data_IF_260044024351
#
_entry.id   IF_260044024351
#
_cell.length_a   1.000
_cell.length_b   1.000
_cell.length_c   1.000
_cell.angle_alpha   90.00
_cell.angle_beta   90.00
_cell.angle_gamma   90.00
#
_symmetry.space_group_name_H-M   'P 1'
#
loop_
_entity.id
_entity.type
_entity.pdbx_description
1 polymer ?
#
# COMPACT_ATOMS: atom_id res chain seq x y z
N UNK A 1 -50.31 31.63 -15.24
CA UNK A 1 -49.24 30.46 -15.74
C UNK A 1 -48.31 30.47 -14.86
N UNK A 2 -47.40 31.30 -14.26
CA UNK A 2 -46.17 31.41 -14.24
C UNK A 2 -46.06 30.43 -13.04
N UNK A 3 -46.99 30.99 -11.79
CA UNK A 3 -47.22 30.14 -10.63
C UNK A 3 -47.00 28.63 -10.86
N UNK A 4 -47.54 27.71 -11.74
CA UNK A 4 -47.82 26.47 -12.17
C UNK A 4 -46.26 25.94 -12.30
N UNK A 5 -45.61 26.30 -13.15
CA UNK A 5 -44.69 26.46 -13.90
C UNK A 5 -43.35 26.29 -12.11
N UNK A 6 -43.03 27.25 -11.78
CA UNK A 6 -42.63 27.48 -10.55
C UNK A 6 -42.60 26.19 -9.73
N UNK A 7 -43.75 25.80 -9.56
CA UNK A 7 -44.16 24.61 -8.80
C UNK A 7 -43.73 23.31 -9.40
N UNK A 8 -43.82 23.32 -10.50
CA UNK A 8 -43.09 22.12 -11.38
C UNK A 8 -41.75 21.89 -11.90
N UNK A 9 -41.34 22.84 -11.96
CA UNK A 9 -39.53 22.99 -11.58
C UNK A 9 -39.29 23.22 -10.45
N UNK A 10 -39.76 22.97 -8.99
CA UNK A 10 -39.21 23.14 -7.90
C UNK A 10 -39.54 21.54 -7.48
N UNK A 11 -40.68 20.77 -8.31
CA UNK A 11 -40.92 19.33 -8.22
C UNK A 11 -39.30 18.63 -8.75
N UNK A 12 -39.62 19.04 -9.86
CA UNK A 12 -38.18 18.78 -10.32
C UNK A 12 -36.54 18.68 -9.77
N UNK A 13 -36.64 19.82 -9.37
CA UNK A 13 -35.38 20.19 -8.47
C UNK A 13 -35.70 19.17 -7.19
N UNK A 14 -36.30 19.04 -7.14
CA UNK A 14 -36.74 17.91 -5.52
C UNK A 14 -35.64 16.81 -5.73
N UNK A 15 -37.02 16.20 -6.85
CA UNK A 15 -36.17 14.68 -7.54
C UNK A 15 -34.95 14.56 -8.00
N UNK A 16 -34.03 15.60 -8.20
CA UNK A 16 -32.74 15.57 -9.12
C UNK A 16 -31.70 15.52 -7.45
N UNK A 17 -32.64 16.21 -6.70
CA UNK A 17 -31.53 16.26 -4.72
C UNK A 17 -31.66 14.93 -4.41
N UNK A 18 -33.21 14.33 -4.43
CA UNK A 18 -33.62 13.10 -3.60
C UNK A 18 -32.54 12.21 -4.35
N UNK A 19 -32.64 11.83 -5.65
CA UNK A 19 -31.89 10.48 -6.63
C UNK A 19 -30.17 10.67 -6.03
N UNK A 20 -29.76 12.36 -5.97
CA UNK A 20 -28.32 12.24 -5.93
C UNK A 20 -28.10 12.15 -4.50
N UNK A 21 -28.96 12.28 -3.46
CA UNK A 21 -28.69 12.03 -2.14
C UNK A 21 -28.40 10.51 -1.68
N UNK A 22 -29.08 10.00 -2.65
CA UNK A 22 -29.45 8.44 -2.65
C UNK A 22 -27.72 7.68 -3.02
N UNK A 23 -27.23 8.40 -4.35
CA UNK A 23 -26.35 7.66 -4.95
C UNK A 23 -25.10 7.94 -3.98
N UNK A 24 -25.40 9.32 -3.55
CA UNK A 24 -23.95 10.21 -2.71
C UNK A 24 -23.89 8.89 -1.57
N UNK A 25 -24.94 8.71 -0.66
CA UNK A 25 -24.88 7.65 0.38
C UNK A 25 -24.69 6.21 0.02
N UNK A 26 -25.11 5.85 -1.10
CA UNK A 26 -24.32 4.31 -1.48
C UNK A 26 -23.34 4.25 -1.69
N UNK A 27 -22.75 5.17 -2.62
CA UNK A 27 -21.03 5.28 -2.52
C UNK A 27 -20.35 5.37 -1.78
N UNK A 28 -20.76 6.37 -0.64
CA UNK A 28 -20.10 6.57 0.26
C UNK A 28 -20.04 5.11 1.31
N UNK A 29 -21.24 4.57 1.54
CA UNK A 29 -21.49 3.24 2.21
C UNK A 29 -20.58 2.07 1.53
N UNK A 30 -20.33 1.82 0.11
CA UNK A 30 -19.36 0.78 -0.39
C UNK A 30 -17.45 1.22 0.36
N UNK A 31 -17.60 2.63 0.08
CA UNK A 31 -16.49 2.97 0.72
C UNK A 31 -16.15 2.88 2.22
N UNK A 32 -17.11 3.13 3.19
CA UNK A 32 -17.09 3.09 4.14
C UNK A 32 -16.82 1.13 4.79
N UNK A 33 -17.86 0.34 3.96
CA UNK A 33 -17.36 -0.66 4.20
C UNK A 33 -16.09 -1.36 3.86
N UNK A 34 -15.07 -1.04 2.84
CA UNK A 34 -14.02 -1.56 2.48
C UNK A 34 -13.27 -0.94 3.82
N UNK A 35 -13.09 0.45 3.56
CA UNK A 35 -12.31 0.66 4.86
C UNK A 35 -12.40 0.50 6.14
N UNK A 36 -13.81 -0.50 6.63
CA UNK A 36 -13.75 -1.07 7.80
C UNK A 36 -13.54 -2.68 7.45
N UNK A 37 -13.70 -3.44 6.45
CA UNK A 37 -13.37 -4.73 6.45
C UNK A 37 -12.58 -5.24 5.63
N UNK A 38 -12.35 -4.17 4.68
CA UNK A 38 -10.75 -4.84 4.03
C UNK A 38 -9.41 -3.94 4.45
N UNK A 39 -9.91 -3.05 5.16
CA UNK A 39 -8.20 -2.24 5.39
C UNK A 39 -8.30 -1.93 7.17
N UNK A 40 -9.18 -2.67 7.84
CA UNK A 40 -9.40 -2.48 9.19
C UNK A 40 -9.35 -0.56 9.86
N UNK A 41 -9.49 0.54 9.16
CA UNK A 41 -8.80 1.49 8.98
C UNK A 41 -10.23 2.56 9.72
N UNK A 42 -10.01 2.49 11.17
CA UNK A 42 -11.06 3.00 11.77
C UNK A 42 -11.51 4.60 11.95
N UNK A 43 -10.17 5.29 11.56
CA UNK A 43 -10.34 6.82 11.00
C UNK A 43 -11.21 7.15 9.91
N UNK A 44 -11.00 6.50 8.94
CA UNK A 44 -11.80 6.42 7.46
C UNK A 44 -13.42 5.76 7.86
N UNK A 45 -13.40 5.37 8.71
CA UNK A 45 -14.68 4.65 8.38
C UNK A 45 -15.10 5.57 9.46
N UNK A 46 -15.14 6.66 10.79
CA UNK A 46 -15.46 7.58 11.27
C UNK A 46 -16.24 8.65 10.51
N UNK A 47 -15.03 8.65 9.66
CA UNK A 47 -15.09 10.33 8.52
C UNK A 47 -16.21 10.16 8.02
N UNK A 48 -16.26 8.99 6.93
CA UNK A 48 -17.29 8.29 6.10
C UNK A 48 -18.59 8.82 6.74
N UNK A 49 -18.94 8.03 8.12
CA UNK A 49 -19.93 7.82 8.79
C UNK A 49 -20.35 9.42 8.94
N UNK A 50 -19.76 10.15 9.69
CA UNK A 50 -19.98 11.53 9.36
C UNK A 50 -20.89 12.34 8.57
N UNK A 51 -19.75 12.10 6.82
CA UNK A 51 -20.17 12.54 5.91
C UNK A 51 -21.81 11.90 5.25
N UNK A 52 -21.93 11.04 5.66
CA UNK A 52 -23.45 10.00 5.56
C UNK A 52 -24.63 10.68 6.29
N UNK A 53 -24.08 10.76 7.92
CA UNK A 53 -24.76 11.71 8.77
C UNK A 53 -25.16 13.39 8.18
N UNK A 54 -24.44 13.62 8.16
CA UNK A 54 -24.64 15.19 6.87
C UNK A 54 -25.62 15.33 5.93
N UNK A 55 -24.83 14.14 5.47
CA UNK A 55 -26.14 14.38 3.88
C UNK A 55 -27.35 13.48 4.49
N UNK A 56 -27.26 12.78 5.63
CA UNK A 56 -28.66 12.18 6.12
C UNK A 56 -29.76 12.99 6.67
N UNK A 57 -29.45 14.12 7.83
CA UNK A 57 -30.18 15.22 7.63
C UNK A 57 -30.57 16.07 7.05
N UNK A 58 -29.71 16.41 5.91
CA UNK A 58 -30.35 17.40 4.51
C UNK A 58 -31.40 16.73 4.07
N UNK A 59 -31.19 15.09 3.96
CA UNK A 59 -32.55 14.22 3.50
C UNK A 59 -34.12 14.45 3.82
N UNK A 60 -34.38 15.61 3.52
CA UNK A 60 -35.59 16.42 3.83
C UNK A 60 -36.78 15.38 2.87
N UNK A 61 -38.33 15.25 3.99
CA UNK A 61 -39.29 14.80 3.61
C UNK A 61 -40.19 15.20 2.23
N UNK A 62 -39.56 16.29 1.70
CA UNK A 62 -40.23 16.89 0.43
C UNK A 62 -39.70 16.89 -0.39
N UNK A 63 -37.86 15.94 -0.66
CA UNK A 63 -37.34 15.49 -1.36
C UNK A 63 -37.61 13.71 -1.99
N UNK A 64 -37.87 13.80 -0.79
CA UNK A 64 -38.53 11.58 -0.55
C UNK A 64 -39.76 11.57 -1.50
N UNK A 65 -40.52 12.99 -1.24
CA UNK A 65 -42.24 12.78 -1.67
C UNK A 65 -42.10 13.30 -3.07
N UNK A 66 -41.19 13.87 -3.45
CA UNK A 66 -40.76 14.35 -4.90
C UNK A 66 -40.23 13.04 -5.45
N UNK A 67 -40.05 11.88 -5.23
CA UNK A 67 -39.46 10.63 -5.46
C UNK A 67 -40.69 10.01 -6.81
N UNK A 68 -40.58 10.09 -7.97
CA UNK A 68 -41.69 9.33 -9.17
C UNK A 68 -40.89 8.70 -9.39
N UNK A 69 -41.09 7.37 -8.92
CA UNK A 69 -40.33 5.93 -10.41
C UNK A 69 -41.08 5.61 -11.52
N UNK A 70 -42.42 5.74 -11.00
CA UNK A 70 -43.41 5.17 -12.18
C UNK A 70 -43.31 5.89 -13.77
N UNK A 71 -42.78 6.89 -13.53
CA UNK A 71 -42.51 8.09 -14.75
C UNK A 71 -41.05 8.08 -15.29
N UNK A 72 -40.16 7.46 -14.77
CA UNK A 72 -39.06 7.42 -15.15
C UNK A 72 -38.63 6.62 -16.51
N UNK A 73 -38.20 6.99 -17.35
CA UNK A 73 -38.14 5.99 -19.04
C UNK A 73 -36.84 6.28 -18.78
N UNK A 74 -35.94 6.73 -17.86
CA UNK A 74 -34.40 5.92 -18.02
C UNK A 74 -34.03 5.27 -16.93
N UNK A 75 -34.97 4.50 -15.84
CA UNK A 75 -34.45 3.69 -14.95
C UNK A 75 -33.96 2.74 -15.48
N UNK A 76 -32.74 1.87 -14.85
CA UNK A 76 -32.11 0.89 -15.46
C UNK A 76 -31.12 0.76 -16.62
N UNK A 77 -30.90 1.93 -17.72
CA UNK A 77 -29.79 2.23 -17.96
C UNK A 77 -28.54 2.37 -17.24
N UNK A 78 -27.86 1.02 -17.78
CA UNK A 78 -26.70 1.16 -17.32
C UNK A 78 -25.72 0.93 -18.26
N UNK A 79 -24.59 1.58 -18.35
CA UNK A 79 -23.44 1.51 -19.51
C UNK A 79 -22.47 -0.09 -19.48
N UNK A 80 -22.18 -0.99 -20.24
CA UNK A 80 -21.76 -2.35 -20.19
C UNK A 80 -20.09 -2.31 -19.29
N UNK A 81 -19.66 -1.39 -19.84
CA UNK A 81 -18.25 -1.12 -19.35
C UNK A 81 -18.46 -1.13 -17.16
N UNK A 82 -19.60 -0.49 -16.69
CA UNK A 82 -19.68 -0.65 -15.10
C UNK A 82 -19.59 -1.97 -14.84
N UNK A 83 -19.98 -2.90 -15.54
CA UNK A 83 -20.48 -4.66 -14.77
C UNK A 83 -18.57 -5.04 -14.99
N UNK A 84 -17.30 -4.76 -15.26
CA UNK A 84 -16.31 -5.40 -15.28
C UNK A 84 -16.21 -4.78 -14.30
N UNK A 85 -15.60 -5.19 -12.82
CA UNK A 85 -14.70 -4.49 -12.12
C UNK A 85 -13.59 -5.62 -11.10
N UNK A 86 -12.58 -6.09 -12.07
CA UNK A 86 -11.64 -6.94 -11.75
C UNK A 86 -11.14 -7.05 -10.71
N UNK A 87 -10.85 -5.44 -9.89
CA UNK A 87 -10.16 -4.77 -8.89
C UNK A 87 -10.33 -3.95 -8.23
N UNK A 88 -10.09 -4.03 -6.59
CA UNK A 88 -10.55 -3.10 -5.88
C UNK A 88 -10.27 -1.67 -5.55
N UNK A 89 -9.05 -1.46 -6.09
CA UNK A 89 -9.26 -0.26 -6.60
C UNK A 89 -10.21 0.59 -7.58
N UNK A 90 -10.18 -0.30 -8.24
CA UNK A 90 -11.87 0.36 -9.88
C UNK A 90 -12.78 0.23 -8.63
N UNK A 91 -13.54 -0.45 -7.79
CA UNK A 91 -14.53 -0.36 -6.65
C UNK A 91 -14.41 1.01 -6.05
N UNK A 92 -13.09 1.23 -5.40
CA UNK A 92 -12.57 2.68 -5.08
C UNK A 92 -13.17 3.77 -5.93
N UNK A 93 -12.37 3.78 -7.16
CA UNK A 93 -12.59 4.95 -7.91
C UNK A 93 -13.76 4.99 -8.18
N UNK A 94 -14.68 3.96 -8.90
CA UNK A 94 -15.80 4.36 -9.37
C UNK A 94 -17.04 4.63 -8.44
N UNK A 95 -16.78 4.25 -7.10
CA UNK A 95 -17.56 4.88 -5.81
C UNK A 95 -17.11 6.15 -5.68
N UNK A 96 -15.80 6.61 -5.40
CA UNK A 96 -15.68 7.98 -4.87
C UNK A 96 -16.31 9.03 -5.72
N UNK A 97 -15.81 8.49 -7.48
CA UNK A 97 -16.53 9.60 -8.63
C UNK A 97 -17.89 9.70 -8.60
N UNK A 98 -18.59 8.90 -8.21
CA UNK A 98 -20.12 8.56 -8.32
C UNK A 98 -20.81 10.00 -6.96
N UNK A 99 -19.78 9.62 -5.85
CA UNK A 99 -20.08 10.15 -4.93
C UNK A 99 -20.10 12.07 -4.97
N UNK A 100 -18.74 11.48 -5.79
CA UNK A 100 -18.13 12.93 -6.28
C UNK A 100 -19.16 14.42 -7.21
N UNK A 101 -19.70 13.28 -8.11
CA UNK A 101 -20.92 13.38 -9.08
C UNK A 101 -21.86 14.16 -8.73
N UNK A 102 -22.43 13.10 -7.75
CA UNK A 102 -23.69 13.22 -7.18
C UNK A 102 -23.60 14.14 -6.22
N UNK A 103 -22.66 14.78 -5.93
CA UNK A 103 -22.07 16.29 -4.49
C UNK A 103 -22.56 17.08 -5.64
N UNK A 104 -21.58 17.26 -6.68
CA UNK A 104 -21.62 18.15 -7.38
C UNK A 104 -23.06 18.94 -8.13
N UNK A 105 -23.94 17.33 -8.13
CA UNK A 105 -24.98 17.58 -8.95
C UNK A 105 -26.12 18.26 -7.71
N UNK A 106 -26.00 17.90 -6.28
CA UNK A 106 -27.18 18.59 -5.04
C UNK A 106 -26.08 19.98 -4.56
N UNK A 107 -24.79 19.94 -5.14
CA UNK A 107 -24.65 21.70 -5.01
C UNK A 107 -24.88 22.69 -5.94
N UNK A 108 -24.84 22.55 -7.13
CA UNK A 108 -25.79 23.30 -8.02
C UNK A 108 -27.03 23.24 -7.87
N UNK A 109 -27.68 22.36 -8.16
CA UNK A 109 -29.50 22.89 -7.83
C UNK A 109 -30.10 23.01 -6.28
N UNK A 110 -29.21 22.82 -5.44
CA UNK A 110 -29.81 22.90 -4.22
C UNK A 110 -29.20 24.75 -3.42
N UNK A 111 -28.38 25.39 -4.57
CA UNK A 111 -27.97 26.53 -4.02
C UNK A 111 -28.87 27.29 -3.90
N UNK A 112 -30.52 27.73 -4.40
CA UNK A 112 -31.07 28.51 -4.17
C UNK A 112 -32.25 28.19 -3.31
N UNK A 113 -32.47 26.79 -3.27
CA UNK A 113 -33.38 25.87 -2.58
C UNK A 113 -33.10 25.87 -1.02
N UNK A 114 -31.84 25.35 -0.84
CA UNK A 114 -31.27 24.86 0.55
C UNK A 114 -29.36 25.13 0.63
N UNK A 115 -29.53 26.74 0.73
CA UNK A 115 -27.81 27.07 0.71
C UNK A 115 -27.06 26.46 1.69
N UNK A 116 -27.74 25.71 2.97
CA UNK A 116 -26.95 24.97 4.07
C UNK A 116 -26.61 23.61 2.84
N UNK A 117 -27.31 22.25 2.52
CA UNK A 117 -26.78 21.89 1.79
C UNK A 117 -25.90 21.71 0.11
N UNK A 118 -26.41 23.00 0.08
CA UNK A 118 -25.04 23.18 -1.31
C UNK A 118 -23.56 23.38 -0.70
N UNK A 119 -23.85 23.93 0.80
CA UNK A 119 -22.59 24.20 1.20
C UNK A 119 -21.78 22.79 1.71
N UNK A 120 -22.85 21.92 2.25
CA UNK A 120 -22.26 21.03 2.71
C UNK A 120 -21.90 19.93 1.90
N UNK A 121 -22.41 19.77 0.38
CA UNK A 121 -22.46 18.49 -0.66
C UNK A 121 -20.95 19.26 -1.16
N UNK A 122 -20.56 20.73 -1.01
CA UNK A 122 -19.37 21.41 -1.94
C UNK A 122 -18.30 20.89 -0.59
N UNK A 123 -18.37 21.15 0.54
CA UNK A 123 -17.56 20.69 1.41
C UNK A 123 -16.63 19.02 1.42
N UNK A 124 -18.28 18.16 1.69
CA UNK A 124 -17.91 16.97 1.48
C UNK A 124 -17.06 16.57 0.46
N UNK A 125 -17.81 17.00 -0.45
CA UNK A 125 -16.82 17.06 -2.38
C UNK A 125 -15.40 16.79 -2.37
N UNK A 126 -14.90 17.69 -2.01
CA UNK A 126 -13.55 18.18 -2.01
C UNK A 126 -12.83 17.18 -0.83
N UNK A 127 -13.21 16.69 0.41
CA UNK A 127 -12.60 15.96 1.27
C UNK A 127 -12.78 14.62 0.59
N UNK A 128 -13.82 14.15 -0.28
CA UNK A 128 -14.01 12.72 -1.16
C UNK A 128 -12.86 12.76 -2.06
N UNK A 129 -12.39 14.05 -2.37
CA UNK A 129 -10.60 13.29 -3.04
C UNK A 129 -9.71 13.35 -2.39
N UNK A 130 -9.73 13.77 -1.50
CA UNK A 130 -8.82 13.46 -0.47
C UNK A 130 -8.95 11.85 -0.19
N UNK A 131 -10.00 11.87 0.42
CA UNK A 131 -10.11 10.35 1.15
C UNK A 131 -10.08 9.10 0.14
N UNK A 132 -10.60 9.13 -1.10
CA UNK A 132 -10.23 8.13 -2.92
C UNK A 132 -8.70 8.27 -2.67
N UNK A 133 -7.81 9.16 -2.64
CA UNK A 133 -6.61 9.37 -2.87
C UNK A 133 -5.85 8.57 -1.59
N UNK A 134 -6.21 8.55 -0.13
CA UNK A 134 -5.92 7.49 1.15
C UNK A 134 -6.08 6.75 0.64
N UNK A 135 -7.56 6.15 0.24
CA UNK A 135 -7.96 4.55 0.39
C UNK A 135 -7.15 4.10 -0.59
N UNK A 136 -6.92 4.42 -1.56
CA UNK A 136 -6.18 4.29 -2.98
C UNK A 136 -4.81 3.65 -1.92
N UNK A 137 -4.22 4.54 -1.57
CA UNK A 137 -2.79 4.47 -0.63
C UNK A 137 -2.72 3.25 -0.19
N UNK A 138 -3.55 3.22 0.65
CA UNK A 138 -3.96 2.15 2.16
C UNK A 138 -3.79 0.63 1.38
N UNK A 139 -4.67 0.98 0.07
CA UNK A 139 -4.49 -0.64 -0.94
C UNK A 139 -3.35 -0.62 -1.05
N UNK A 140 -2.72 0.11 -2.19
CA UNK A 140 -1.37 -0.60 -2.24
C UNK A 140 -0.14 -0.71 -1.44
N UNK A 141 -0.63 -0.33 -0.29
CA UNK A 141 0.57 -0.52 0.74
C UNK A 141 0.09 -1.88 1.17
N UNK A 142 -0.90 -2.62 1.14
CA UNK A 142 -1.80 -4.06 1.80
C UNK A 142 -1.14 -4.60 0.50
N UNK A 143 -0.86 -4.09 -0.57
CA UNK A 143 -0.47 -5.24 -1.80
C UNK A 143 1.09 -5.41 -1.33
N UNK A 144 1.59 -4.55 -0.96
CA UNK A 144 2.82 -4.38 -1.04
C UNK A 144 3.46 -5.39 0.18
N UNK A 145 2.26 -5.07 1.60
CA UNK A 145 2.94 -6.31 2.79
C UNK A 145 2.60 -7.46 2.75
N UNK A 146 1.71 -8.03 1.59
CA UNK A 146 1.22 -9.49 1.19
C UNK A 146 2.41 -10.32 0.34
N UNK A 147 2.80 -9.37 -0.26
CA UNK A 147 3.94 -9.65 -0.91
C UNK A 147 5.56 -10.36 0.16
N UNK A 148 5.48 -9.01 0.87
CA UNK A 148 6.50 -9.24 2.59
C UNK A 148 6.19 -10.52 3.56
N UNK A 149 4.81 -11.00 3.34
CA UNK A 149 4.30 -12.08 4.01
C UNK A 149 4.46 -13.39 3.31
N UNK A 150 4.20 -13.17 2.37
CA UNK A 150 4.52 -14.46 1.49
C UNK A 150 5.58 -14.67 0.69
N UNK A 151 6.90 -14.19 1.14
CA UNK A 151 8.12 -14.43 0.14
C UNK A 151 8.94 -14.27 1.69
N UNK A 152 9.75 -15.76 1.50
CA UNK A 152 10.83 -15.73 2.68
C UNK A 152 12.00 -15.12 1.97
N UNK A 153 12.37 -14.83 0.65
CA UNK A 153 13.65 -14.88 0.25
C UNK A 153 13.82 -13.40 -0.13
N UNK A 154 14.86 -12.50 0.07
CA UNK A 154 14.82 -11.25 -0.14
C UNK A 154 16.49 -11.12 -0.35
N UNK A 155 16.69 -10.08 -1.54
CA UNK A 155 17.91 -9.84 -1.97
C UNK A 155 18.20 -8.68 -1.66
N UNK A 156 19.31 -8.05 -0.98
CA UNK A 156 20.00 -6.95 -1.13
C UNK A 156 21.01 -6.70 -1.68
N UNK A 157 20.99 -6.01 -2.49
CA UNK A 157 22.10 -5.55 -4.07
C UNK A 157 23.58 -4.85 -2.72
N UNK A 158 24.88 -5.35 -3.40
CA UNK A 158 25.95 -4.30 -3.80
C UNK A 158 26.92 -3.74 -4.90
N UNK A 159 27.18 -3.16 -5.20
CA UNK A 159 28.37 -2.78 -6.33
C UNK A 159 28.80 -4.40 -7.01
N UNK A 160 29.00 -4.74 -8.38
CA UNK A 160 29.05 -5.42 -8.98
C UNK A 160 29.01 -5.78 -10.07
N UNK A 161 30.31 -6.21 -11.25
CA UNK A 161 29.72 -6.76 -12.86
C UNK A 161 28.36 -6.95 -13.24
N UNK A 162 27.22 -6.57 -13.93
CA UNK A 162 26.46 -6.54 -14.45
C UNK A 162 25.12 -7.00 -13.45
N UNK A 163 25.28 -5.75 -12.54
CA UNK A 163 24.31 -5.96 -11.54
C UNK A 163 22.87 -5.81 -12.16
N UNK A 164 22.09 -5.32 -12.81
CA UNK A 164 21.23 -5.44 -13.66
C UNK A 164 20.74 -7.04 -14.41
N UNK A 165 21.47 -7.21 -15.50
CA UNK A 165 21.68 -9.02 -15.90
C UNK A 165 21.51 -9.78 -15.00
N UNK A 166 22.19 -9.87 -13.70
CA UNK A 166 22.21 -10.81 -11.96
C UNK A 166 20.74 -10.50 -11.58
N UNK A 167 20.61 -9.19 -11.27
CA UNK A 167 18.86 -8.91 -10.77
C UNK A 167 17.58 -9.78 -11.47
N UNK A 168 18.10 -9.51 -12.89
CA UNK A 168 16.96 -9.94 -14.15
C UNK A 168 17.13 -11.74 -13.65
N UNK A 169 17.95 -12.34 -13.80
CA UNK A 169 18.36 -13.70 -13.36
C UNK A 169 17.72 -14.28 -12.20
N UNK A 170 18.04 -13.63 -10.83
CA UNK A 170 17.20 -13.79 -9.41
C UNK A 170 15.54 -13.43 -9.58
N UNK A 171 15.11 -12.81 -9.97
CA UNK A 171 13.84 -12.01 -10.26
C UNK A 171 13.42 -13.65 -11.76
N UNK A 172 13.65 -13.80 -12.18
CA UNK A 172 13.70 -15.41 -13.19
C UNK A 172 13.42 -16.42 -12.14
N UNK A 173 14.55 -16.40 -11.40
CA UNK A 173 14.15 -17.43 -10.27
C UNK A 173 13.34 -17.42 -9.23
N UNK A 174 12.21 -16.43 -8.94
CA UNK A 174 11.47 -16.26 -8.09
C UNK A 174 11.84 -16.11 -6.86
N UNK A 175 12.73 -14.65 -7.02
CA UNK A 175 12.82 -13.49 -5.89
C UNK A 175 11.62 -12.72 -6.13
N UNK A 176 11.44 -12.21 -4.92
CA UNK A 176 10.12 -11.25 -5.25
C UNK A 176 10.62 -9.69 -4.66
N UNK A 177 11.28 -9.50 -3.42
CA UNK A 177 11.60 -8.69 -2.74
C UNK A 177 13.18 -8.48 -2.88
N UNK A 178 13.23 -7.31 -3.68
CA UNK A 178 14.80 -6.56 -4.19
C UNK A 178 15.25 -4.89 -3.65
N UNK A 179 16.05 -5.17 -2.38
CA UNK A 179 16.83 -3.94 -2.10
C UNK A 179 17.92 -3.65 -3.14
N UNK A 180 17.91 -2.51 -3.57
CA UNK A 180 19.27 -1.27 -4.52
C UNK A 180 19.82 -0.42 -3.19
N UNK A 181 20.82 -1.24 -2.77
CA UNK A 181 22.11 -0.52 -1.91
C UNK A 181 23.22 0.17 -2.70
N UNK A 182 23.12 1.02 -3.34
CA UNK A 182 24.18 1.84 -3.74
C UNK A 182 24.86 2.67 -2.20
N UNK A 183 26.41 1.91 -2.30
CA UNK A 183 27.02 2.90 -1.00
C UNK A 183 27.82 4.08 -1.89
N UNK A 184 28.26 3.55 -3.51
CA UNK A 184 29.32 4.28 -3.80
C UNK A 184 28.63 4.73 -5.09
N UNK A 185 29.03 5.43 -6.14
CA UNK A 185 28.74 6.02 -7.47
C UNK A 185 28.47 7.79 -7.11
N UNK A 186 27.78 8.17 -8.31
CA UNK A 186 27.31 9.11 -8.44
C UNK A 186 25.68 9.26 -8.23
N UNK A 187 24.83 10.23 -7.73
CA UNK A 187 23.41 10.69 -7.67
C UNK A 187 23.07 9.69 -9.18
N UNK A 188 22.99 10.80 -10.16
CA UNK A 188 22.71 10.26 -11.18
C UNK A 188 23.08 9.23 -11.76
N UNK A 189 23.95 8.61 -11.84
CA UNK A 189 24.25 6.92 -12.10
C UNK A 189 23.44 6.15 -11.25
N UNK A 190 23.29 6.09 -10.33
CA UNK A 190 22.63 5.62 -8.89
C UNK A 190 20.78 5.46 -9.03
N UNK A 191 20.48 7.18 -9.72
CA UNK A 191 18.97 7.06 -10.50
C UNK A 191 18.78 6.45 -11.10
N UNK A 192 19.49 6.43 -12.23
CA UNK A 192 19.50 5.55 -13.60
C UNK A 192 19.22 3.88 -13.26
N UNK A 193 20.45 3.94 -12.53
CA UNK A 193 20.20 2.13 -12.16
C UNK A 193 18.70 1.95 -11.13
N UNK A 194 18.46 2.22 -10.58
CA UNK A 194 17.67 2.43 -9.49
C UNK A 194 16.00 2.24 -10.77
N UNK A 195 16.48 3.25 -11.66
CA UNK A 195 14.93 3.14 -12.18
C UNK A 195 14.68 1.99 -13.56
N UNK A 196 16.04 1.55 -13.75
CA UNK A 196 16.17 -0.10 -14.43
C UNK A 196 15.99 -1.31 -13.64
N UNK A 197 16.76 -1.02 -12.19
CA UNK A 197 15.97 -1.97 -11.44
C UNK A 197 14.06 -2.07 -11.33
N UNK A 198 13.57 -0.95 -10.57
CA UNK A 198 12.02 -0.62 -10.85
C UNK A 198 11.39 -1.19 -11.84
N UNK A 199 11.69 -0.93 -13.64
CA UNK A 199 11.34 -1.58 -14.36
C UNK A 199 11.30 -2.74 -14.54
N UNK A 200 12.25 -3.73 -14.22
CA UNK A 200 12.49 -4.97 -13.99
C UNK A 200 11.53 -5.60 -12.98
N UNK A 201 11.38 -5.47 -11.53
CA UNK A 201 10.65 -4.97 -10.22
C UNK A 201 9.43 -5.11 -10.82
N UNK A 202 8.60 -4.25 -11.38
CA UNK A 202 7.27 -3.90 -11.94
C UNK A 202 7.08 -4.85 -12.94
N UNK A 203 7.88 -5.51 -13.84
CA UNK A 203 7.43 -6.65 -15.13
C UNK A 203 7.35 -8.01 -14.02
N UNK A 204 8.04 -8.66 -13.20
CA UNK A 204 8.61 -10.06 -12.62
C UNK A 204 7.47 -9.50 -11.16
N UNK A 205 6.60 -8.72 -10.81
CA UNK A 205 5.12 -8.26 -9.98
C UNK A 205 6.37 -8.52 -8.44
N UNK A 206 7.52 -7.84 -8.75
CA UNK A 206 8.79 -7.69 -7.51
C UNK A 206 8.39 -6.20 -6.76
N UNK A 207 8.46 -6.44 -4.91
CA UNK A 207 9.09 -5.54 -4.53
C UNK A 207 10.69 -4.48 -5.05
N UNK A 208 10.48 -3.27 -5.13
CA UNK A 208 11.45 -2.35 -5.18
C UNK A 208 11.79 -1.94 -4.27
N UNK A 209 12.49 -1.99 -3.58
CA UNK A 209 13.58 -1.02 -1.58
C UNK A 209 14.44 -0.20 -2.32
N UNK A 210 14.56 0.77 -1.86
CA UNK A 210 15.77 1.73 -2.02
C UNK A 210 16.17 1.72 -0.10
N UNK A 211 17.80 1.59 -0.23
CA UNK A 211 18.37 1.75 1.12
C UNK A 211 18.86 2.90 1.50
N UNK A 212 18.44 3.08 2.48
CA UNK A 212 18.64 5.16 3.08
C UNK A 212 17.92 6.04 2.50
N UNK A 213 18.45 6.19 1.34
CA UNK A 213 17.91 7.39 0.46
C UNK A 213 16.63 7.26 -0.18
N UNK A 214 16.07 8.11 0.89
CA UNK A 214 14.51 8.90 0.42
C UNK A 214 14.32 9.38 -0.29
N UNK A 215 15.26 10.25 -1.15
CA UNK A 215 15.18 10.87 -2.57
C UNK A 215 15.30 10.09 -3.67
N UNK A 216 15.94 8.93 -3.35
CA UNK A 216 16.31 8.25 -4.75
C UNK A 216 15.03 7.63 -4.50
N UNK A 217 14.45 6.79 -3.49
CA UNK A 217 13.18 6.20 -3.66
C UNK A 217 11.76 6.92 -3.72
N UNK A 218 11.75 7.98 -3.79
CA UNK A 218 10.95 9.16 -4.68
C UNK A 218 10.75 9.10 -5.81
N UNK A 219 12.52 9.43 -6.65
CA UNK A 219 12.84 9.92 -7.80
C UNK A 219 12.81 8.67 -8.63
N UNK A 220 13.19 7.00 -8.17
CA UNK A 220 13.01 6.24 -8.76
C UNK A 220 11.62 5.22 -8.78
N UNK A 221 10.17 5.83 -8.04
CA UNK A 221 9.07 5.74 -7.65
C UNK A 221 9.13 4.18 -6.98
N UNK A 222 10.39 3.59 -6.20
CA UNK A 222 10.04 2.67 -5.11
C UNK A 222 9.12 2.23 -4.50
N UNK A 223 9.13 0.98 -4.45
CA UNK A 223 8.21 0.45 -3.32
C UNK A 223 7.62 0.99 -1.88
N UNK A 224 9.43 1.14 -1.32
CA UNK A 224 9.08 1.22 -0.26
C UNK A 224 10.84 1.85 -0.06
N UNK A 225 11.08 1.82 1.29
CA UNK A 225 12.95 2.20 1.88
C UNK A 225 13.31 1.32 2.95
N UNK A 226 14.61 0.88 3.20
CA UNK A 226 15.16 0.60 4.18
C UNK A 226 16.31 1.47 4.84
N UNK A 227 15.90 1.75 6.34
CA UNK A 227 16.28 2.60 7.40
C UNK A 227 17.57 1.43 8.14
N UNK A 228 18.68 2.20 8.25
CA UNK A 228 19.53 2.06 9.62
C UNK A 228 19.19 2.52 11.17
N UNK A 229 19.50 2.74 11.63
CA UNK A 229 19.93 3.10 13.22
C UNK A 229 20.14 4.66 13.04
N UNK A 230 21.18 4.78 12.19
CA UNK A 230 21.64 6.17 12.10
C UNK A 230 21.31 6.73 11.10
N UNK A 231 20.09 6.00 10.06
CA UNK A 231 19.41 7.00 9.06
C UNK A 231 17.90 7.57 9.45
N UNK A 232 17.46 8.85 8.67
CA UNK A 232 16.28 9.27 9.66
C UNK A 232 15.19 8.79 10.27
N UNK A 233 14.80 8.96 10.89
CA UNK A 233 13.74 8.62 11.71
C UNK A 233 12.30 7.99 11.25
N UNK A 234 11.60 7.37 11.41
CA UNK A 234 10.27 6.51 10.74
C UNK A 234 9.30 7.57 10.90
N UNK A 235 8.97 8.30 11.85
CA UNK A 235 8.08 9.41 11.56
C UNK A 235 8.32 10.31 10.99
N UNK A 236 9.74 10.89 10.88
CA UNK A 236 10.06 11.90 9.61
C UNK A 236 9.92 11.43 7.76
N UNK A 237 10.50 10.35 7.86
CA UNK A 237 10.67 9.47 6.61
C UNK A 237 8.88 9.23 6.16
N UNK A 238 8.05 8.87 7.02
CA UNK A 238 6.69 8.39 6.72
C UNK A 238 5.92 9.55 6.13
N UNK A 239 6.41 10.35 7.16
CA UNK A 239 5.52 12.26 6.66
C UNK A 239 5.99 12.39 5.39
N UNK A 240 7.11 12.26 4.48
CA UNK A 240 7.75 12.18 3.44
C UNK A 240 6.90 11.32 2.40
N UNK A 241 7.29 10.31 2.11
CA UNK A 241 6.85 8.87 1.61
C UNK A 241 5.56 8.95 1.57
N UNK A 242 4.61 9.32 2.55
CA UNK A 242 3.25 9.03 2.73
C UNK A 242 2.58 7.73 3.02
N UNK A 243 1.67 7.38 3.18
CA UNK A 243 0.86 6.02 3.56
C UNK A 243 1.15 4.19 2.63
N UNK A 244 1.69 4.88 1.32
CA UNK A 244 0.96 3.93 0.29
C UNK A 244 2.71 3.09 0.00
N UNK A 245 3.69 3.97 0.64
CA UNK A 245 5.38 3.27 0.52
C UNK A 245 5.44 2.45 1.68
N UNK A 246 6.31 1.24 1.42
CA UNK A 246 6.70 0.53 2.86
C UNK A 246 8.15 1.39 3.69
N UNK A 247 7.82 1.04 4.86
CA UNK A 247 9.11 1.43 5.74
C UNK A 247 9.65 0.35 6.35
N UNK A 248 11.09 0.01 5.55
CA UNK A 248 11.87 -1.37 6.55
C UNK A 248 12.89 -0.81 7.56
N UNK A 249 13.01 -1.41 8.77
CA UNK A 249 13.81 -0.83 9.67
C UNK A 249 15.28 -1.96 9.96
N UNK A 250 16.28 -2.07 10.11
CA UNK A 250 17.10 -2.67 10.42
C UNK A 250 17.46 -2.77 12.05
N UNK A 251 17.07 -3.73 12.74
CA UNK A 251 17.41 -3.87 14.14
C UNK A 251 18.39 -4.83 14.50
N UNK A 252 18.98 -4.89 15.60
CA UNK A 252 20.11 -6.15 16.53
C UNK A 252 19.75 -5.88 17.85
N UNK A 253 18.91 -5.48 18.66
CA UNK A 253 18.42 -5.28 19.85
C UNK A 253 16.95 -5.28 20.10
N UNK A 254 16.60 -5.60 21.00
CA UNK A 254 15.15 -5.73 21.39
C UNK A 254 14.66 -4.00 21.56
N UNK A 255 14.82 -3.65 22.09
CA UNK A 255 15.00 -2.17 22.30
C UNK A 255 14.80 -1.59 21.05
N UNK A 256 15.33 -1.55 20.18
CA UNK A 256 15.40 -1.44 18.69
C UNK A 256 14.08 -1.60 18.07
N UNK A 257 13.84 -3.30 17.83
CA UNK A 257 13.19 -3.54 17.75
C UNK A 257 11.53 -3.04 18.05
N UNK A 258 11.88 -2.77 19.55
CA UNK A 258 9.74 -2.27 20.18
C UNK A 258 10.39 -1.04 19.51
N UNK A 259 10.92 -0.15 19.45
CA UNK A 259 11.29 1.38 19.18
C UNK A 259 10.96 1.92 17.74
N UNK A 260 11.07 0.78 16.76
CA UNK A 260 10.40 0.38 15.36
C UNK A 260 9.50 0.51 15.20
N UNK A 261 9.22 -0.90 15.49
CA UNK A 261 7.38 -0.86 15.98
C UNK A 261 6.42 -0.05 15.88
N UNK A 262 6.48 0.38 17.25
CA UNK A 262 6.01 1.85 18.01
C UNK A 262 6.07 3.38 16.91
N UNK A 263 6.88 3.31 16.55
CA UNK A 263 7.31 4.34 15.57
C UNK A 263 6.51 3.70 13.74
N UNK A 264 5.86 2.56 13.99
CA UNK A 264 5.22 2.27 12.92
C UNK A 264 6.31 1.98 11.42
N UNK A 265 7.08 0.99 11.96
CA UNK A 265 7.86 0.35 10.43
C UNK A 265 6.61 -0.73 10.24
N UNK A 266 6.96 -1.07 8.96
CA UNK A 266 6.04 -2.14 8.00
C UNK A 266 6.87 -3.12 8.10
N UNK A 267 8.21 -3.74 8.43
CA UNK A 267 9.26 -4.77 8.52
C UNK A 267 10.41 -4.44 9.23
N UNK A 268 11.27 -5.69 9.68
CA UNK A 268 12.50 -5.72 10.39
C UNK A 268 12.90 -6.55 9.35
N UNK A 269 14.77 -5.59 9.36
CA UNK A 269 15.35 -6.30 8.87
C UNK A 269 16.44 -7.07 10.79
N UNK A 270 16.45 -7.76 10.78
CA UNK A 270 17.15 -8.42 12.23
C UNK A 270 18.83 -9.01 12.10
N UNK A 271 19.49 -8.92 12.55
CA UNK A 271 21.24 -9.20 12.54
C UNK A 271 22.05 -8.04 13.00
N UNK A 272 23.40 -8.95 12.25
CA UNK A 272 23.61 -9.78 11.93
C UNK A 272 23.79 -11.26 12.85
N UNK A 273 23.15 -11.85 11.67
CA UNK A 273 22.97 -13.81 12.73
C UNK A 273 24.27 -14.16 12.23
N UNK A 274 25.11 -14.26 11.80
CA UNK A 274 26.43 -14.64 10.92
C UNK A 274 27.43 -13.16 10.89
N UNK A 275 28.96 -14.39 10.91
CA UNK A 275 29.96 -13.06 10.40
C UNK A 275 29.63 -12.93 8.85
N UNK A 276 29.65 -11.35 8.94
CA UNK A 276 29.73 -11.13 7.37
C UNK A 276 30.55 -10.36 6.93
N UNK A 277 31.01 -10.73 5.78
CA UNK A 277 32.36 -9.41 4.75
C UNK A 277 31.50 -8.28 4.30
N UNK A 278 30.53 -8.19 4.24
CA UNK A 278 30.05 -6.24 4.67
C UNK A 278 29.47 -6.15 5.13
N UNK A 279 29.96 -6.03 6.47
CA UNK A 279 29.71 -5.63 7.83
C UNK A 279 31.05 -6.18 9.07
N UNK A 280 32.18 -5.72 8.57
CA UNK A 280 33.35 -6.68 9.25
C UNK A 280 33.38 -6.34 10.66
N UNK A 281 32.98 -5.26 11.55
CA UNK A 281 32.59 -4.89 12.36
C UNK A 281 31.42 -5.38 13.39
N UNK A 282 30.84 -5.83 13.15
CA UNK A 282 29.72 -6.37 13.69
C UNK A 282 29.74 -7.51 14.56
N UNK A 283 29.67 -7.72 15.91
CA UNK A 283 29.57 -9.31 16.64
C UNK A 283 28.31 -9.91 15.50
N UNK A 284 28.14 -10.62 15.63
CA UNK A 284 26.79 -11.75 15.38
C UNK A 284 26.37 -11.69 16.39
N UNK A 285 24.85 -11.78 16.27
CA UNK A 285 24.09 -12.39 17.42
C UNK A 285 23.54 -13.78 17.31
N UNK A 286 23.91 -15.05 16.33
CA UNK A 286 23.63 -15.76 16.62
C UNK A 286 22.33 -15.89 16.41
N UNK A 287 21.73 -17.62 16.19
CA UNK A 287 20.39 -18.24 16.47
C UNK A 287 19.60 -17.93 17.48
N UNK A 288 20.27 -18.20 18.41
CA UNK A 288 19.35 -18.24 19.82
C UNK A 288 18.94 -16.67 20.55
N UNK A 289 20.15 -15.76 20.00
CA UNK A 289 19.93 -14.40 20.55
C UNK A 289 18.78 -14.34 19.00
N UNK A 290 18.59 -14.10 18.35
CA UNK A 290 17.34 -13.79 17.22
C UNK A 290 16.67 -14.42 17.66
N UNK A 291 16.36 -15.57 17.86
CA UNK A 291 15.08 -16.48 18.46
C UNK A 291 14.24 -15.49 19.29
N UNK A 292 15.12 -15.24 20.42
CA UNK A 292 14.55 -14.90 22.17
C UNK A 292 14.24 -13.39 21.45
N UNK A 293 14.68 -12.61 20.70
CA UNK A 293 14.36 -10.97 20.58
C UNK A 293 12.96 -10.77 19.59
N UNK A 294 12.84 -12.25 18.73
CA UNK A 294 11.76 -12.18 17.48
C UNK A 294 10.72 -12.94 17.89
N UNK A 295 10.80 -13.41 19.27
CA UNK A 295 9.30 -14.68 19.67
C UNK A 295 8.34 -13.46 19.68
N UNK A 296 8.10 -11.96 19.99
CA UNK A 296 6.92 -11.60 19.78
C UNK A 296 6.47 -10.48 19.05
N UNK A 297 7.42 -10.20 17.43
CA UNK A 297 7.33 -9.43 16.62
C UNK A 297 6.13 -10.59 16.00
N UNK A 298 4.80 -9.19 15.70
CA UNK A 298 4.00 -9.49 14.53
C UNK A 298 3.93 -9.06 13.20
N UNK A 299 4.91 -8.54 13.15
CA UNK A 299 5.04 -8.34 11.90
C UNK A 299 6.02 -8.82 10.78
N UNK A 300 5.99 -8.54 9.25
CA UNK A 300 7.44 -9.66 8.70
C UNK A 300 8.57 -9.31 9.36
N UNK A 301 9.41 -9.93 9.11
CA UNK A 301 11.12 -9.86 9.54
C UNK A 301 11.70 -10.97 8.79
N UNK A 302 12.70 -10.33 8.77
CA UNK A 302 13.91 -10.80 7.82
C UNK A 302 15.15 -11.06 8.45
N UNK A 303 15.88 -12.08 8.73
CA UNK A 303 17.30 -12.50 9.47
C UNK A 303 17.84 -12.14 8.24
N UNK A 304 18.93 -11.08 8.41
CA UNK A 304 20.30 -10.89 7.84
C UNK A 304 22.00 -11.17 8.59
N UNK A 305 22.57 -11.25 7.49
CA UNK A 305 24.02 -11.22 7.81
C UNK A 305 24.79 -12.78 8.04
N UNK A 306 25.41 -12.71 6.85
CA UNK A 306 26.29 -14.30 6.67
C UNK A 306 25.24 -15.23 6.05
N UNK A 307 24.19 -15.25 5.77
CA UNK A 307 23.34 -16.42 5.33
C UNK A 307 23.96 -16.79 4.27
N UNK A 308 24.18 -18.31 4.33
CA UNK A 308 24.06 -19.04 2.44
C UNK A 308 23.14 -19.94 2.82
N UNK A 309 23.23 -20.65 1.82
CA UNK A 309 22.37 -21.63 1.40
C UNK A 309 22.10 -23.15 2.76
N UNK A 310 23.28 -23.54 2.94
CA UNK A 310 24.05 -24.36 3.96
C UNK A 310 23.51 -23.99 5.38
N UNK A 311 23.24 -22.67 5.91
CA UNK A 311 22.82 -22.31 6.78
C UNK A 311 21.11 -22.57 7.41
N UNK A 312 19.95 -22.35 5.87
CA UNK A 312 19.04 -22.75 6.06
C UNK A 312 18.43 -23.80 6.71
N UNK A 313 18.83 -24.84 6.46
CA UNK A 313 18.38 -25.96 7.72
C UNK A 313 18.26 -25.68 9.02
N UNK A 314 19.24 -24.79 9.97
CA UNK A 314 19.37 -24.49 10.65
C UNK A 314 18.61 -23.69 11.46
N UNK A 315 18.52 -22.19 10.39
CA UNK A 315 17.65 -21.30 10.17
C UNK A 315 16.34 -21.72 11.04
N UNK A 316 15.48 -22.96 9.69
CA UNK A 316 14.38 -23.51 10.22
C UNK A 316 14.00 -24.21 11.10
N UNK A 317 15.12 -25.14 11.49
CA UNK A 317 14.60 -25.92 12.39
C UNK A 317 14.60 -25.21 14.01
N UNK A 318 15.01 -23.60 13.56
CA UNK A 318 15.21 -22.39 15.10
C UNK A 318 13.62 -21.29 14.59
N UNK A 319 12.94 -22.01 13.36
CA UNK A 319 11.79 -20.85 13.69
C UNK A 319 11.91 -19.83 12.71
N UNK A 320 13.45 -19.70 12.29
CA UNK A 320 13.62 -18.17 11.07
C UNK A 320 13.30 -19.05 10.04
N UNK A 321 12.31 -18.40 9.13
CA UNK A 321 12.05 -18.57 8.00
C UNK A 321 12.46 -17.48 6.78
N UNK A 322 12.29 -16.71 7.48
CA UNK A 322 12.47 -15.65 6.37
C UNK A 322 14.17 -15.21 6.20
N UNK A 323 14.79 -14.90 5.10
CA UNK A 323 15.78 -14.20 5.05
C UNK A 323 16.58 -13.39 3.93
N UNK A 324 17.10 -12.80 3.97
CA UNK A 324 17.42 -11.68 3.55
C UNK A 324 19.07 -12.27 3.13
N UNK A 325 19.45 -11.82 1.99
CA UNK A 325 21.11 -12.62 1.27
C UNK A 325 21.69 -11.13 0.38
N UNK A 326 22.58 -11.83 0.37
CA UNK A 326 23.59 -10.25 -0.68
C UNK A 326 24.78 -10.90 -1.31
N UNK A 327 26.08 -11.21 -0.61
CA UNK A 327 26.58 -12.14 -1.55
C UNK A 327 26.39 -13.26 -1.79
N UNK A 328 26.31 -14.07 -1.20
CA UNK A 328 25.70 -15.65 -1.47
C UNK A 328 24.84 -15.85 -2.75
N UNK A 329 24.22 -14.67 -3.28
CA UNK A 329 23.42 -14.15 -4.42
C UNK A 329 24.04 -13.51 -5.22
N UNK A 330 24.51 -12.79 -5.31
CA UNK A 330 24.76 -11.63 -6.56
C UNK A 330 26.23 -12.59 -6.39
N UNK A 331 27.21 -13.17 -5.70
CA UNK A 331 28.83 -13.70 -6.70
C UNK A 331 28.12 -15.03 -7.00
N UNK A 332 26.90 -15.57 -7.25
CA UNK A 332 27.12 -16.98 -7.52
C UNK A 332 27.23 -17.04 -9.18
N UNK A 333 28.04 -18.48 -9.77
CA UNK A 333 27.97 -18.05 -11.55
C UNK A 333 26.84 -18.30 -12.00
N UNK A 334 25.55 -19.36 -11.31
CA UNK A 334 24.32 -18.60 -11.73
C UNK A 334 23.30 -18.35 -10.62
N UNK A 335 22.69 -16.90 -10.77
CA UNK A 335 22.22 -16.36 -9.32
C UNK A 335 20.85 -16.82 -9.63
N UNK A 336 19.47 -17.56 -11.22
CA UNK A 336 19.10 -17.69 -10.97
C UNK A 336 18.57 -18.86 -10.37
N UNK A 337 19.66 -20.22 -10.42
CA UNK A 337 19.57 -21.46 -9.94
C UNK A 337 19.83 -21.54 -8.60
N UNK A 338 20.96 -21.05 -7.89
CA UNK A 338 20.97 -20.16 -6.53
C UNK A 338 19.86 -19.46 -5.91
N UNK A 339 19.21 -18.77 -6.82
CA UNK A 339 17.97 -18.17 -6.13
C UNK A 339 16.60 -19.46 -6.21
N UNK A 340 16.27 -20.51 -6.91
CA UNK A 340 15.72 -21.43 -7.27
C UNK A 340 15.75 -22.44 -5.68
N UNK A 341 17.09 -22.91 -5.50
CA UNK A 341 17.33 -23.64 -4.34
C UNK A 341 17.45 -22.59 -3.16
N UNK A 342 17.39 -21.89 -2.99
CA UNK A 342 17.44 -21.04 -1.73
C UNK A 342 15.89 -21.00 -1.40
N UNK A 343 15.26 -20.39 -1.93
CA UNK A 343 13.45 -20.72 -2.12
C UNK A 343 13.04 -21.89 -2.10
N UNK A 344 13.68 -23.10 -2.51
CA UNK A 344 12.93 -24.61 -1.97
C UNK A 344 13.58 -24.59 -1.08
N UNK A 345 14.85 -24.09 -0.34
CA UNK A 345 15.72 -24.75 1.19
C UNK A 345 14.70 -23.93 1.87
N UNK A 346 14.02 -23.12 1.84
CA UNK A 346 13.39 -22.24 3.27
C UNK A 346 11.38 -22.85 2.49
N UNK A 347 11.37 -23.22 1.69
CA UNK A 347 9.37 -23.51 1.20
C UNK A 347 9.83 -24.66 2.40
N UNK A 348 8.13 -25.08 2.85
CA UNK A 348 7.77 -26.42 3.72
C UNK A 348 7.89 -27.28 3.26
N UNK A 349 8.18 -27.69 1.96
CA UNK A 349 8.14 -29.09 1.34
C UNK A 349 9.01 -30.24 1.93
N UNK A 350 8.70 -30.09 2.83
CA UNK A 350 8.60 -32.16 3.41
C UNK A 350 7.30 -32.43 2.74
N UNK A 351 7.24 -33.07 1.64
CA UNK A 351 6.43 -34.00 1.17
C UNK A 351 7.18 -35.23 1.51
N UNK A 352 6.50 -36.02 2.58
CA UNK A 352 6.70 -37.20 2.97
C UNK A 352 5.99 -38.15 2.06
#
# INVERSE_FOLDING_TARGET
>A
MRNNQNQKDDLRIAQIIDANLDRAREGLRVLEDWARFGLGREDFVKKIKNYRQILGKHHLLIYKEARNFINDECTGMAHPEQLLRNRTESIIFSNAARVQEALRVIEEFSRNHNRELSIAASRIRYEIYKLEIALINCENNRFRLKILQENDLYLITMNCDDLIGKIRNILEGGVKIIQYRAKDGNDLKNLVEAKKIKELCTKFEALFIVNDRIDLALASDADGIHLGQEDIDIKSARKILGFSKIIGVSAGKESEIKNAIRDGCDYLGIGAIFLSTTKKNKIPLGIDEIRRISKDINIPWFAIGGIKVENIPSLKANGIKKVAIISDLLNSENPKEKAMMLIKALSNENKS
#
